data_IF_450248985197
#
_entry.id   IF_450248985197
#
_cell.length_a   1.000
_cell.length_b   1.000
_cell.length_c   1.000
_cell.angle_alpha   90.00
_cell.angle_beta   90.00
_cell.angle_gamma   90.00
#
_symmetry.space_group_name_H-M   'P 1'
#
loop_
_entity.id
_entity.type
_entity.pdbx_description
1 polymer ?
#
# COMPACT_ATOMS: atom_id res chain seq x y z
N UNK A 1 -11.17 2.74 -18.92
CA UNK A 1 -9.62 1.21 -18.32
C UNK A 1 -8.38 2.27 -17.78
N UNK A 2 -7.54 1.67 -16.84
CA UNK A 2 -6.61 2.86 -15.82
C UNK A 2 -5.57 1.97 -16.63
N UNK A 3 -4.94 2.56 -17.20
CA UNK A 3 -3.21 2.66 -18.16
C UNK A 3 -2.34 2.28 -17.43
N UNK A 4 -1.33 1.15 -17.14
CA UNK A 4 -0.34 0.72 -16.28
C UNK A 4 0.60 1.80 -15.80
N UNK A 5 0.81 3.31 -16.65
CA UNK A 5 1.08 4.23 -16.07
C UNK A 5 0.49 5.48 -15.28
N UNK A 6 -0.69 5.56 -15.29
CA UNK A 6 -1.20 5.86 -14.43
C UNK A 6 -1.56 4.80 -13.16
N UNK A 7 -1.62 4.03 -13.15
CA UNK A 7 -1.20 3.11 -11.84
C UNK A 7 0.20 3.28 -10.96
N UNK A 8 0.83 3.06 -12.02
CA UNK A 8 2.14 3.57 -11.40
C UNK A 8 2.56 4.70 -10.18
N UNK A 9 1.85 5.80 -11.55
CA UNK A 9 2.04 7.26 -10.84
C UNK A 9 0.92 7.11 -9.52
N UNK A 10 -0.10 6.69 -9.40
CA UNK A 10 -1.40 6.64 -8.50
C UNK A 10 -0.83 5.99 -7.10
N UNK A 11 0.23 5.03 -7.31
CA UNK A 11 1.10 4.05 -6.04
C UNK A 11 2.21 4.99 -5.81
N UNK A 12 3.01 5.82 -6.58
CA UNK A 12 3.57 6.89 -6.35
C UNK A 12 3.48 8.19 -5.58
N UNK A 13 2.30 8.90 -6.10
CA UNK A 13 1.80 9.50 -5.43
C UNK A 13 1.19 9.32 -3.86
N UNK A 14 0.73 8.41 -3.85
CA UNK A 14 0.27 7.53 -2.38
C UNK A 14 1.42 7.65 -1.84
N UNK A 15 2.47 7.20 -2.06
CA UNK A 15 3.69 6.51 -0.93
C UNK A 15 4.75 7.96 -0.81
N UNK A 16 4.52 8.96 -1.27
CA UNK A 16 4.88 10.34 -1.20
C UNK A 16 4.01 11.41 -0.49
N UNK A 17 2.68 11.11 -0.25
CA UNK A 17 1.37 12.03 0.07
C UNK A 17 0.69 10.94 0.90
N UNK A 18 1.26 10.29 2.51
CA UNK A 18 0.32 9.42 2.70
C UNK A 18 -0.85 9.79 3.68
N UNK A 19 -0.29 11.44 4.18
CA UNK A 19 -1.37 11.85 5.03
C UNK A 19 -2.81 12.35 3.74
N UNK A 20 -2.62 12.48 2.73
CA UNK A 20 -3.77 12.40 1.74
C UNK A 20 -4.37 11.10 1.85
N UNK A 21 -3.92 10.10 2.46
CA UNK A 21 -4.77 9.01 2.75
C UNK A 21 -5.78 8.69 3.83
N UNK A 22 -5.44 9.63 5.01
CA UNK A 22 -6.14 9.90 6.52
C UNK A 22 -7.88 9.93 6.11
N UNK A 23 -8.00 9.98 4.68
CA UNK A 23 -9.57 10.04 4.23
C UNK A 23 -10.29 8.88 3.36
N UNK A 24 -9.04 7.91 3.05
CA UNK A 24 -9.54 6.85 2.13
C UNK A 24 -8.95 5.76 3.00
N UNK A 25 -8.26 5.73 4.50
CA UNK A 25 -7.70 5.11 5.30
C UNK A 25 -8.21 3.12 4.69
N UNK A 26 -9.40 2.83 3.91
CA UNK A 26 -9.37 1.11 4.38
C UNK A 26 -9.16 0.71 3.27
N UNK A 27 -8.47 0.90 1.95
CA UNK A 27 -7.81 0.12 1.16
C UNK A 27 -6.55 -0.40 0.72
N UNK A 28 -5.57 0.03 1.57
CA UNK A 28 -4.13 0.05 1.08
C UNK A 28 -3.15 0.06 2.80
N UNK A 29 -3.36 -1.48 3.24
CA UNK A 29 -3.04 -1.63 4.34
C UNK A 29 -1.61 -1.18 5.65
N UNK A 30 -1.68 -0.56 6.94
CA UNK A 30 -1.33 -0.09 7.61
C UNK A 30 0.48 -0.67 7.97
N UNK A 31 0.19 -1.87 7.11
CA UNK A 31 1.75 -2.95 7.54
C UNK A 31 2.33 -3.04 6.76
N UNK A 32 2.39 -2.53 5.33
CA UNK A 32 3.30 -2.41 4.11
C UNK A 32 4.36 -1.46 4.29
N UNK A 33 4.55 -0.42 4.91
CA UNK A 33 5.22 0.70 4.68
C UNK A 33 6.47 0.72 5.73
N UNK A 34 6.25 0.17 6.68
CA UNK A 34 7.19 0.19 7.69
C UNK A 34 8.42 0.19 7.47
N UNK A 35 8.84 -0.84 6.10
CA UNK A 35 9.89 -1.73 6.15
C UNK A 35 10.72 -0.90 4.83
N UNK A 36 10.12 0.21 4.18
CA UNK A 36 10.39 0.89 3.04
C UNK A 36 11.20 2.24 2.71
N UNK A 37 11.40 2.82 4.41
CA UNK A 37 12.12 4.49 4.11
C UNK A 37 12.85 4.42 3.21
N UNK A 38 14.31 3.45 2.39
CA UNK A 38 14.66 3.74 1.72
C UNK A 38 14.47 4.17 0.21
N UNK A 39 13.59 2.64 -0.25
CA UNK A 39 12.68 2.65 -1.21
C UNK A 39 11.78 4.25 -1.68
N UNK A 40 10.63 4.52 -0.17
CA UNK A 40 10.31 5.53 -0.45
C UNK A 40 10.95 7.10 -0.68
N UNK A 41 12.40 6.81 0.01
CA UNK A 41 13.37 8.37 -0.20
C UNK A 41 13.86 8.19 -1.59
N UNK A 42 14.37 6.72 -2.49
CA UNK A 42 14.52 6.52 -3.15
C UNK A 42 13.66 7.55 -4.25
N UNK A 43 11.87 6.77 -4.58
CA UNK A 43 10.94 7.26 -4.74
C UNK A 43 11.08 8.88 -5.14
N UNK A 44 10.86 9.29 -3.86
CA UNK A 44 10.92 11.15 -3.69
C UNK A 44 11.81 11.94 -4.48
N UNK A 45 13.58 11.35 -4.40
CA UNK A 45 14.63 11.94 -4.99
C UNK A 45 14.33 11.87 -6.49
N UNK A 46 13.55 10.44 -7.19
CA UNK A 46 13.62 10.42 -8.36
C UNK A 46 12.27 11.41 -8.86
N UNK A 47 11.28 11.76 -8.57
CA UNK A 47 10.45 12.45 -8.71
C UNK A 47 10.77 14.05 -8.26
N UNK A 48 11.14 13.85 -7.55
CA UNK A 48 11.77 15.63 -7.09
C UNK A 48 13.15 15.74 -8.61
N UNK A 49 13.81 15.29 -8.58
CA UNK A 49 14.76 15.68 -9.41
C UNK A 49 13.79 15.51 -11.32
N UNK A 50 13.35 14.10 -11.50
CA UNK A 50 12.36 14.50 -12.90
C UNK A 50 11.59 16.38 -12.83
N UNK A 51 11.00 16.35 -11.76
CA UNK A 51 10.15 17.72 -11.46
C UNK A 51 11.15 19.11 -11.71
N UNK A 52 12.18 18.85 -11.12
CA UNK A 52 13.44 19.77 -11.53
C UNK A 52 13.87 20.16 -13.02
N UNK A 53 14.26 18.93 -13.54
CA UNK A 53 14.45 18.91 -15.11
C UNK A 53 13.28 19.76 -15.77
N UNK A 54 12.01 19.51 -15.42
CA UNK A 54 10.60 19.88 -16.07
C UNK A 54 10.05 21.02 -15.63
N UNK A 55 10.98 21.96 -15.02
CA UNK A 55 10.75 23.05 -14.74
C UNK A 55 9.44 23.17 -14.14
N UNK A 56 8.71 21.98 -13.13
CA UNK A 56 7.65 22.44 -11.98
C UNK A 56 7.92 21.57 -10.53
N UNK A 57 9.30 21.85 -10.50
CA UNK A 57 10.04 21.54 -9.13
C UNK A 57 9.45 22.28 -7.63
N UNK A 58 8.73 22.92 -7.58
CA UNK A 58 7.38 23.08 -6.82
C UNK A 58 6.28 22.26 -5.87
N UNK A 59 6.09 21.35 -7.24
CA UNK A 59 5.14 20.44 -7.06
C UNK A 59 4.89 20.01 -5.95
N UNK A 60 6.05 19.01 -6.03
CA UNK A 60 5.96 17.95 -4.78
C UNK A 60 5.86 18.82 -3.38
N UNK A 61 6.54 19.97 -3.17
CA UNK A 61 6.91 20.43 -1.78
C UNK A 61 5.66 21.15 -1.36
N UNK A 62 4.20 21.57 -2.60
CA UNK A 62 3.03 22.22 -2.58
C UNK A 62 2.10 20.60 -1.96
N UNK A 63 2.38 19.89 -2.40
CA UNK A 63 1.67 18.72 -2.14
C UNK A 63 1.72 18.00 -0.94
N UNK A 64 3.36 18.24 0.03
CA UNK A 64 3.29 17.76 0.96
C UNK A 64 3.14 18.90 1.70
N UNK A 65 2.83 19.74 2.03
CA UNK A 65 3.00 20.87 2.70
C UNK A 65 1.24 20.66 2.89
N UNK A 66 0.89 20.68 2.02
CA UNK A 66 -1.26 20.87 1.62
C UNK A 66 -1.43 19.57 0.48
N UNK A 67 -1.62 18.48 1.53
CA UNK A 67 -2.01 17.46 1.09
C UNK A 67 -3.73 17.49 0.69
N UNK A 68 -4.41 18.39 -0.33
CA UNK A 68 -5.61 18.35 -0.61
C UNK A 68 -5.62 17.51 -1.95
N UNK A 69 -7.05 17.28 -2.14
CA UNK A 69 -7.71 16.90 -3.66
C UNK A 69 -6.84 17.24 -5.09
N UNK A 70 -6.91 18.57 -5.12
CA UNK A 70 -6.28 19.07 -6.01
C UNK A 70 -4.53 19.06 -6.28
N UNK A 71 -4.07 19.46 -5.32
CA UNK A 71 -2.52 19.51 -5.20
C UNK A 71 -2.41 17.88 -5.73
N UNK A 72 -2.71 16.55 -5.15
CA UNK A 72 -2.40 15.35 -5.16
C UNK A 72 -2.80 15.32 -6.54
N UNK A 73 -4.12 15.63 -7.74
CA UNK A 73 -4.35 15.21 -8.61
C UNK A 73 -3.44 15.78 -9.58
N UNK A 74 -2.82 17.21 -9.51
CA UNK A 74 -1.88 17.86 -9.84
C UNK A 74 -0.83 17.31 -9.90
N UNK A 75 0.29 16.89 -8.83
CA UNK A 75 1.04 16.20 -8.72
C UNK A 75 1.07 14.37 -9.52
N UNK A 76 0.04 13.93 -9.20
CA UNK A 76 -0.06 12.79 -10.08
C UNK A 76 -0.24 12.52 -12.09
N UNK A 77 -1.21 13.80 -11.97
CA UNK A 77 -0.83 14.14 -13.11
C UNK A 77 0.37 14.52 -14.50
N UNK A 78 0.97 15.48 -13.09
CA UNK A 78 2.45 15.60 -13.57
C UNK A 78 2.82 14.46 -13.87
N UNK A 79 3.26 13.82 -13.11
CA UNK A 79 4.22 12.08 -12.96
C UNK A 79 3.98 11.59 -13.94
N UNK A 80 2.49 11.24 -14.22
CA UNK A 80 1.31 10.76 -15.67
C UNK A 80 2.18 11.50 -16.68
N UNK A 81 2.09 12.59 -17.22
CA UNK A 81 2.90 13.10 -18.00
C UNK A 81 4.49 12.94 -18.58
N UNK A 82 5.32 13.21 -17.36
CA UNK A 82 6.27 12.93 -17.19
C UNK A 82 6.77 11.42 -17.74
N UNK A 83 6.41 10.73 -17.13
CA UNK A 83 6.20 9.08 -17.43
C UNK A 83 6.02 8.97 -18.92
N UNK A 84 5.16 9.32 -19.37
CA UNK A 84 4.48 9.20 -21.10
C UNK A 84 5.91 9.53 -21.98
N UNK A 85 6.43 10.93 -21.14
CA UNK A 85 7.53 11.44 -21.82
C UNK A 85 8.92 11.09 -22.01
N UNK A 86 8.82 10.54 -21.14
CA UNK A 86 10.29 9.94 -20.64
C UNK A 86 10.23 8.40 -20.09
N UNK A 87 10.31 7.36 -20.84
CA UNK A 87 10.48 6.12 -20.64
C UNK A 87 11.65 5.48 -19.58
N UNK A 88 12.84 6.05 -19.31
CA UNK A 88 13.33 5.80 -18.66
C UNK A 88 13.16 6.18 -17.07
N UNK A 89 12.50 7.06 -16.85
CA UNK A 89 11.60 7.57 -15.71
C UNK A 89 10.52 7.06 -15.35
N UNK A 90 9.96 6.49 -16.33
CA UNK A 90 8.69 5.84 -16.20
C UNK A 90 8.92 4.16 -15.49
N UNK A 91 10.46 3.53 -16.62
CA UNK A 91 11.18 2.48 -15.90
C UNK A 91 11.65 2.15 -14.40
N UNK A 92 12.13 3.19 -14.60
CA UNK A 92 13.05 3.65 -12.97
C UNK A 92 11.69 3.31 -11.51
N UNK A 93 10.36 4.07 -12.03
CA UNK A 93 9.75 4.12 -11.00
C UNK A 93 8.99 2.83 -10.76
N UNK A 94 8.41 2.30 -11.79
CA UNK A 94 8.22 1.05 -11.80
C UNK A 94 8.94 -0.12 -11.09
N UNK A 95 10.02 0.61 -11.23
CA UNK A 95 10.76 -0.98 -10.51
C UNK A 95 11.03 -1.08 -8.97
N UNK A 96 10.71 1.09 -8.71
CA UNK A 96 10.68 1.56 -7.36
C UNK A 96 9.63 0.85 -6.85
N UNK A 97 8.69 1.17 -7.35
CA UNK A 97 7.15 0.36 -6.82
C UNK A 97 7.30 -1.23 -6.56
N UNK A 98 7.98 -1.64 -7.74
CA UNK A 98 8.03 -3.41 -7.86
C UNK A 98 8.68 -3.64 -6.43
N UNK A 99 9.51 -2.94 -5.81
CA UNK A 99 10.64 -3.04 -4.61
C UNK A 99 9.80 -3.23 -3.59
N UNK A 100 8.92 -1.75 -3.36
CA UNK A 100 8.33 -1.32 -2.34
C UNK A 100 6.91 -2.88 -2.60
N UNK A 101 6.73 -3.49 -3.51
CA UNK A 101 6.01 -4.61 -3.05
C UNK A 101 6.31 -5.89 -2.80
N UNK A 102 7.58 -5.97 -2.99
CA UNK A 102 8.19 -6.99 -2.62
C UNK A 102 8.71 -6.89 -1.63
N UNK A 103 8.96 -6.26 -1.31
CA UNK A 103 9.43 -6.04 0.45
C UNK A 103 8.43 -5.74 1.43
N UNK A 104 6.99 -5.53 1.11
CA UNK A 104 5.65 -5.50 1.81
C UNK A 104 5.40 -7.27 1.88
N UNK A 105 5.17 -7.21 3.67
CA UNK A 105 4.68 -8.56 4.19
C UNK A 105 3.45 -9.27 3.43
N UNK A 106 3.94 -10.12 3.14
CA UNK A 106 2.17 -10.84 2.32
C UNK A 106 1.71 -11.61 3.33
N UNK A 107 0.66 -10.80 3.71
CA UNK A 107 -0.27 -10.43 4.38
C UNK A 107 -1.42 -11.81 4.11
N UNK A 108 -1.62 -12.97 4.99
CA UNK A 108 -2.68 -13.82 4.86
C UNK A 108 -3.36 -13.74 5.50
N UNK A 109 -4.66 -13.71 5.11
CA UNK A 109 -5.94 -13.08 5.94
C UNK A 109 -6.67 -14.54 5.82
N UNK A 110 -7.04 -15.55 7.19
CA UNK A 110 -7.72 -16.33 7.26
C UNK A 110 -9.60 -15.61 7.74
N UNK A 111 -10.51 -16.03 6.88
CA UNK A 111 -12.14 -15.60 6.96
C UNK A 111 -12.07 -14.49 7.17
N UNK A 112 -11.41 -13.55 5.77
CA UNK A 112 -11.29 -12.24 5.35
C UNK A 112 -12.86 -11.22 5.02
N UNK A 113 -13.83 -12.47 4.85
CA UNK A 113 -15.72 -12.12 4.70
C UNK A 113 -16.31 -12.30 5.27
N UNK A 114 -17.15 -12.49 7.03
CA UNK A 114 -17.92 -13.30 7.74
C UNK A 114 -18.87 -12.47 7.67
N UNK A 115 -20.20 -13.09 6.93
CA UNK A 115 -21.54 -12.66 7.63
C UNK A 115 -22.50 -14.00 8.01
N UNK A 116 -23.26 -13.60 9.23
CA UNK A 116 -23.54 -14.21 9.91
C UNK A 116 -24.87 -13.69 10.97
N UNK A 117 -25.65 -14.27 10.95
CA UNK A 117 -27.56 -13.54 11.43
C UNK A 117 -27.19 -13.97 13.04
N UNK A 118 -26.79 -15.26 13.23
CA UNK A 118 -26.79 -15.73 14.57
C UNK A 118 -25.44 -15.98 15.27
N UNK A 119 -25.13 -16.66 16.06
CA UNK A 119 -24.12 -17.04 16.81
C UNK A 119 -22.63 -17.73 15.41
N UNK A 120 -21.29 -17.17 15.73
CA UNK A 120 -20.31 -18.00 15.35
C UNK A 120 -19.13 -18.81 16.75
N UNK A 121 -19.37 -19.94 16.35
CA UNK A 121 -18.49 -20.41 17.37
C UNK A 121 -16.90 -21.16 16.48
N UNK A 122 -16.23 -20.89 17.07
CA UNK A 122 -14.71 -21.38 16.27
C UNK A 122 -13.85 -22.24 17.37
N UNK A 123 -13.53 -23.39 17.21
CA UNK A 123 -12.43 -23.84 18.31
C UNK A 123 -11.24 -23.44 17.90
N UNK A 124 -10.19 -23.78 18.52
CA UNK A 124 -8.93 -23.69 18.65
C UNK A 124 -8.58 -23.81 17.26
N UNK A 125 -7.65 -22.59 17.11
CA UNK A 125 -6.64 -22.61 15.53
C UNK A 125 -5.69 -22.13 15.72
N UNK A 126 -5.09 -23.33 14.76
CA UNK A 126 -3.12 -22.78 14.62
C UNK A 126 -3.17 -22.52 12.89
N UNK A 127 -2.67 -21.34 12.87
CA UNK A 127 -2.27 -20.78 12.04
C UNK A 127 -0.47 -21.05 11.54
N UNK A 128 -0.20 -21.70 10.30
CA UNK A 128 0.91 -22.36 10.50
C UNK A 128 1.46 -21.33 9.14
N UNK A 129 2.25 -20.32 8.41
CA UNK A 129 3.24 -20.07 7.61
C UNK A 129 4.29 -21.21 7.51
N UNK A 130 4.17 -21.85 6.15
CA UNK A 130 5.44 -22.44 5.20
C UNK A 130 6.46 -21.32 4.73
N UNK A 131 6.29 -19.89 4.64
CA UNK A 131 6.72 -19.66 3.71
C UNK A 131 7.32 -18.48 4.21
N UNK A 132 8.04 -17.31 3.43
CA UNK A 132 8.81 -16.17 4.39
C UNK A 132 8.56 -15.77 5.37
N UNK A 133 9.96 -15.33 6.47
CA UNK A 133 9.96 -15.00 7.41
C UNK A 133 8.86 -13.67 7.78
N UNK A 134 8.71 -12.40 6.93
CA UNK A 134 7.91 -11.57 7.09
C UNK A 134 6.69 -11.59 6.90
N UNK A 135 5.94 -12.74 6.66
CA UNK A 135 4.40 -13.15 6.44
C UNK A 135 3.52 -12.27 7.43
N UNK A 136 2.94 -12.19 7.29
CA UNK A 136 1.25 -11.15 8.22
C UNK A 136 0.46 -12.21 8.28
N UNK A 137 0.64 -12.65 9.35
CA UNK A 137 -0.90 -13.40 9.77
C UNK A 137 -2.31 -13.14 10.01
N UNK A 138 -3.56 -12.80 9.72
CA UNK A 138 -4.02 -12.38 10.42
C UNK A 138 -5.77 -13.26 10.11
N UNK A 139 -5.88 -13.50 11.50
CA UNK A 139 -7.53 -14.16 11.65
C UNK A 139 -8.41 -13.58 11.99
N UNK A 140 -8.99 -13.72 10.87
CA UNK A 140 -10.28 -12.85 11.10
C UNK A 140 -10.39 -11.40 10.16
N UNK A 141 -11.33 -10.51 9.37
CA UNK A 141 -11.06 -9.28 8.87
C UNK A 141 -12.49 -9.08 8.57
N UNK A 142 -13.54 -8.21 8.81
CA UNK A 142 -14.71 -7.43 8.33
C UNK A 142 -15.90 -8.78 8.93
N UNK A 143 -15.92 -9.34 10.02
CA UNK A 143 -17.07 -9.74 10.32
C UNK A 143 -18.56 -9.58 10.67
N UNK A 144 -19.40 -9.62 10.53
CA UNK A 144 -20.67 -9.13 10.40
C UNK A 144 -21.89 -10.51 11.38
N UNK A 145 -21.61 -10.46 12.22
CA UNK A 145 -22.25 -11.24 13.17
C UNK A 145 -23.32 -11.07 14.19
N UNK A 146 -24.58 -11.45 13.67
CA UNK A 146 -25.82 -10.72 14.41
C UNK A 146 -26.29 -11.27 15.93
N UNK A 147 -25.17 -12.33 16.44
CA UNK A 147 -25.14 -12.83 17.88
C UNK A 147 -23.68 -12.91 18.29
N UNK A 148 -23.20 -13.66 18.92
CA UNK A 148 -22.07 -13.96 19.86
C UNK A 148 -20.93 -14.25 19.15
N UNK A 149 -19.83 -13.95 19.26
CA UNK A 149 -18.46 -14.85 18.43
C UNK A 149 -17.84 -15.41 19.89
N UNK A 150 -17.56 -16.44 19.66
CA UNK A 150 -16.73 -17.35 20.05
C UNK A 150 -15.36 -17.74 19.68
N UNK A 151 -14.07 -17.74 19.80
CA UNK A 151 -12.84 -18.10 19.26
C UNK A 151 -12.22 -18.81 20.57
N UNK A 152 -11.91 -20.12 20.73
CA UNK A 152 -10.85 -20.63 21.40
C UNK A 152 -9.30 -20.00 21.03
N UNK A 153 -8.47 -21.16 21.69
CA UNK A 153 -7.11 -20.33 21.20
C UNK A 153 -6.54 -20.33 20.16
N UNK A 154 -5.89 -19.10 19.46
CA UNK A 154 -5.38 -18.67 18.10
C UNK A 154 -4.14 -19.16 18.38
N UNK A 155 -2.69 -19.52 17.88
CA UNK A 155 -2.00 -19.52 17.56
C UNK A 155 -1.15 -19.81 16.35
N UNK A 156 -0.31 -18.43 16.21
CA UNK A 156 0.13 -18.10 15.07
C UNK A 156 1.47 -18.61 14.98
N UNK A 157 1.94 -19.21 13.57
CA UNK A 157 3.62 -19.51 13.99
C UNK A 157 3.80 -19.97 12.88
N UNK A 158 4.94 -18.52 12.21
CA UNK A 158 5.40 -18.56 10.97
C UNK A 158 7.03 -19.30 11.41
N UNK A 159 7.42 -20.21 10.15
CA UNK A 159 8.16 -21.01 10.07
C UNK A 159 9.00 -20.20 9.25
N UNK A 160 10.62 -19.96 9.19
CA UNK A 160 10.97 -19.87 7.56
C UNK A 160 11.81 -21.47 7.90
N UNK A 161 12.00 -21.44 6.28
CA UNK A 161 12.85 -22.91 5.91
C UNK A 161 13.67 -22.66 5.87
#
# INVERSE_FOLDING_TARGET
>A
MIDPVSLVAGVVTTVLLPKALEKVGEKIGETAWDKSAEAIQNVRETVQAKLQTAGTTGLLTRAETNPNEVNTQVLQAEIVTQMQEDQDFATKLQELVKQMQSQSPTVQVILKELRVRGKVEIGNIKQINEGQSNAQQKFGKNWQVGGDVKVGDVTQENRSV
#
